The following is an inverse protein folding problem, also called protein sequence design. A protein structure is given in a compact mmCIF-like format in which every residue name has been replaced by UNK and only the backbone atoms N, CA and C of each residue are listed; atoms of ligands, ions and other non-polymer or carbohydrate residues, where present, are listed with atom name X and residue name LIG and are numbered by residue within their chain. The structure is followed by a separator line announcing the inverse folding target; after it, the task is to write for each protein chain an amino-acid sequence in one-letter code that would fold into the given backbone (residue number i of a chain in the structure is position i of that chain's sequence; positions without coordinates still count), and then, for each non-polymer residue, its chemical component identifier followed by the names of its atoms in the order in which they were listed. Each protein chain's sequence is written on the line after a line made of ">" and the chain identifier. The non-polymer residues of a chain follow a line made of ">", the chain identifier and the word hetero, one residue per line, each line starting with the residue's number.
data_IF_250973340470
#
_entry.id   IF_250973340470
#
_cell.length_a   1.000
_cell.length_b   1.000
_cell.length_c   1.000
_cell.angle_alpha   90.00
_cell.angle_beta   90.00
_cell.angle_gamma   90.00
#
_symmetry.space_group_name_H-M   'P 1'
#
loop_
_entity.id
_entity.type
_entity.pdbx_description
1 polymer ?
#
# COMPACT_ATOMS: atom_id res chain seq x y z
N UNK A 1 4.80 -22.90 -4.03
CA UNK A 1 4.06 -21.69 -3.79
C UNK A 1 3.96 -20.97 -4.42
N UNK A 2 3.21 -19.63 -4.73
CA UNK A 2 3.25 -18.62 -5.36
C UNK A 2 4.06 -17.70 -4.41
N UNK A 3 4.11 -16.79 -4.62
CA UNK A 3 4.81 -15.14 -3.94
C UNK A 3 3.81 -14.42 -3.35
N UNK A 4 3.97 -13.84 -2.33
CA UNK A 4 2.34 -12.87 -2.59
C UNK A 4 2.62 -12.05 -3.02
N UNK A 5 3.48 -11.53 -3.70
CA UNK A 5 3.48 -10.73 -5.02
C UNK A 5 2.54 -11.00 -6.50
N UNK A 6 2.45 -12.35 -6.43
CA UNK A 6 1.49 -12.80 -7.69
C UNK A 6 0.78 -13.23 -7.09
N UNK A 7 -0.11 -12.85 -6.07
CA UNK A 7 -1.71 -13.49 -5.46
C UNK A 7 -2.37 -12.20 -6.38
N UNK A 8 -3.72 -12.71 -6.93
CA UNK A 8 -5.02 -11.73 -7.04
C UNK A 8 -5.32 -11.23 -5.60
N UNK A 9 -6.16 -10.11 -6.05
CA UNK A 9 -6.48 -9.61 -5.02
C UNK A 9 -7.33 -10.31 -4.25
N UNK A 10 -8.18 -11.75 -4.77
CA UNK A 10 -8.92 -12.42 -4.21
C UNK A 10 -8.25 -13.70 -3.64
N UNK A 11 -7.31 -14.43 -3.94
CA UNK A 11 -6.45 -15.09 -3.27
C UNK A 11 -5.65 -14.47 -1.94
N UNK A 12 -5.88 -12.88 -2.03
CA UNK A 12 -4.80 -12.36 -0.99
C UNK A 12 -6.06 -12.43 0.01
N UNK A 13 -7.51 -12.05 -0.04
CA UNK A 13 -8.50 -12.08 0.89
C UNK A 13 -8.58 -13.51 1.26
N UNK A 14 -8.68 -14.74 0.48
CA UNK A 14 -8.61 -15.62 1.05
C UNK A 14 -7.34 -16.60 1.76
N UNK A 15 -6.22 -15.38 1.29
CA UNK A 15 -5.10 -16.07 2.87
C UNK A 15 -5.84 -15.66 4.20
N UNK A 16 -6.30 -13.88 3.72
CA UNK A 16 -6.38 -13.66 5.20
C UNK A 16 -7.53 -14.05 6.00
N UNK A 17 -8.66 -14.37 5.16
CA UNK A 17 -9.66 -14.78 6.32
C UNK A 17 -8.99 -16.58 6.50
N UNK A 18 -8.29 -17.01 5.77
CA UNK A 18 -7.71 -18.58 6.22
C UNK A 18 -6.46 -18.46 7.05
N UNK A 19 -5.98 -17.39 7.77
CA UNK A 19 -5.34 -17.17 8.47
C UNK A 19 -3.51 -17.40 8.40
N UNK A 20 -3.45 -17.40 6.54
CA UNK A 20 -1.82 -17.56 5.77
C UNK A 20 -0.96 -17.05 6.03
N UNK A 21 -1.56 -15.65 6.04
CA UNK A 21 -0.46 -14.36 6.55
C UNK A 21 -1.61 -12.92 6.75
N UNK A 22 -1.25 -12.01 7.30
CA UNK A 22 -1.36 -11.01 7.91
C UNK A 22 -1.38 -9.70 6.57
N UNK A 23 -1.91 -8.35 6.94
CA UNK A 23 -2.30 -7.42 6.35
C UNK A 23 -0.38 -6.62 6.60
N UNK A 24 -0.05 -6.57 7.28
CA UNK A 24 1.34 -6.58 7.85
C UNK A 24 2.25 -7.02 6.97
N UNK A 25 2.16 -8.48 6.64
CA UNK A 25 3.08 -9.23 6.49
C UNK A 25 3.10 -9.09 5.22
N UNK A 26 1.98 -8.64 4.26
CA UNK A 26 1.68 -8.05 3.16
C UNK A 26 2.79 -6.74 2.54
N UNK A 27 2.08 -5.72 3.71
CA UNK A 27 2.82 -4.94 3.21
C UNK A 27 4.20 -4.41 3.68
N UNK A 28 5.16 -5.20 4.65
CA UNK A 28 6.75 -6.00 4.64
C UNK A 28 7.13 -5.99 3.17
N UNK A 29 6.60 -7.30 2.75
CA UNK A 29 6.61 -7.87 1.73
C UNK A 29 6.91 -7.21 0.60
N UNK A 30 5.92 -5.91 0.37
CA UNK A 30 6.23 -4.96 -0.59
C UNK A 30 7.41 -4.42 -0.13
N UNK A 31 7.08 -3.55 0.62
CA UNK A 31 8.33 -2.91 1.72
C UNK A 31 10.14 -3.62 1.27
N UNK A 32 10.16 -4.55 1.85
CA UNK A 32 11.30 -5.30 1.60
C UNK A 32 11.66 -5.67 -0.18
N UNK A 33 10.73 -5.56 -1.13
CA UNK A 33 11.00 -5.37 -2.60
C UNK A 33 11.10 -3.95 -2.98
N UNK A 34 10.30 -2.91 -2.09
CA UNK A 34 10.71 -1.47 -2.89
C UNK A 34 12.39 -1.12 -2.73
N UNK A 35 12.77 -1.19 -1.09
CA UNK A 35 14.19 -1.22 -0.84
C UNK A 35 14.89 -2.14 -1.56
N UNK A 36 14.80 -3.18 -1.79
CA UNK A 36 16.06 -3.57 -2.89
C UNK A 36 16.09 -3.84 -4.26
N UNK A 37 14.62 -3.47 -5.50
CA UNK A 37 14.78 -3.16 -6.30
C UNK A 37 14.47 -1.70 -6.73
N UNK A 38 14.07 -0.66 -5.71
CA UNK A 38 13.67 0.70 -5.97
C UNK A 38 14.46 1.71 -6.37
N UNK A 39 15.89 1.24 -5.82
CA UNK A 39 17.12 1.93 -6.32
C UNK A 39 17.99 1.76 -7.24
N UNK A 40 17.43 0.94 -8.41
CA UNK A 40 17.66 0.54 -9.65
C UNK A 40 16.38 0.68 -10.52
N UNK A 41 15.78 0.39 -10.64
CA UNK A 41 14.21 0.47 -11.06
C UNK A 41 13.50 1.64 -11.18
N UNK A 42 13.72 2.61 -9.98
CA UNK A 42 12.97 4.19 -9.28
C UNK A 42 11.74 4.22 -10.00
N UNK A 43 10.78 3.35 -9.31
CA UNK A 43 9.72 3.22 -9.39
C UNK A 43 8.65 3.70 -8.90
N UNK A 44 9.28 4.44 -7.77
CA UNK A 44 8.40 4.94 -6.72
C UNK A 44 9.33 6.72 -5.90
N UNK A 45 8.43 7.44 -6.49
CA UNK A 45 9.06 8.76 -5.73
C UNK A 45 8.79 9.01 -4.09
N UNK A 46 7.94 8.87 -3.77
CA UNK A 46 7.11 8.62 -2.07
C UNK A 46 6.49 7.31 -1.56
N UNK A 47 7.13 6.90 0.32
CA UNK A 47 5.82 6.48 0.68
C UNK A 47 4.98 6.43 1.61
N UNK A 48 4.62 5.69 1.90
CA UNK A 48 3.52 6.02 3.30
C UNK A 48 4.36 5.45 4.37
N UNK A 49 4.51 6.62 4.87
CA UNK A 49 5.08 5.84 6.33
C UNK A 49 4.62 5.41 7.07
N UNK A 50 3.27 5.73 7.48
CA UNK A 50 2.12 4.63 8.09
C UNK A 50 1.60 3.72 7.88
N UNK A 51 2.19 3.09 6.73
CA UNK A 51 1.53 1.59 5.79
C UNK A 51 1.67 0.75 7.16
N UNK A 52 2.12 0.43 7.87
CA UNK A 52 2.64 -0.75 9.07
C UNK A 52 1.31 -0.38 10.25
N UNK A 53 1.38 0.79 10.43
CA UNK A 53 0.34 0.83 11.13
C UNK A 53 -1.26 0.96 10.78
N UNK A 54 -1.32 1.59 9.43
CA UNK A 54 -2.61 1.15 9.24
C UNK A 54 -2.87 -0.43 8.61
N UNK A 55 -1.64 -1.03 8.57
CA UNK A 55 -1.81 -2.63 8.06
C UNK A 55 -2.53 -3.30 9.70
N UNK A 56 -1.85 -2.82 10.48
CA UNK A 56 -1.88 -3.43 11.75
C UNK A 56 -3.47 -3.43 12.33
N UNK A 57 -4.17 -1.98 11.58
CA UNK A 57 -5.51 -1.91 12.35
C UNK A 57 -6.56 -2.32 11.25
N UNK A 58 -6.32 -2.83 10.12
CA UNK A 58 -7.02 -3.13 8.97
C UNK A 58 -6.69 -4.62 9.44
N UNK A 59 -5.73 -5.48 10.34
CA UNK A 59 -5.61 -7.18 10.77
C UNK A 59 -6.60 -6.73 11.58
N UNK A 60 -6.61 -6.37 12.54
CA UNK A 60 -7.87 -6.13 13.89
C UNK A 60 -9.43 -6.00 13.44
N UNK A 61 -9.38 -5.45 11.87
CA UNK A 61 -10.67 -4.89 11.46
C UNK A 61 -11.18 -6.77 11.07
N UNK A 62 -10.41 -7.24 10.26
CA UNK A 62 -10.35 -8.43 9.53
C UNK A 62 -10.90 -9.34 10.55
N UNK A 63 -9.92 -9.89 11.97
CA UNK A 63 -10.03 -10.81 12.86
C UNK A 63 -11.38 -10.58 13.14
N UNK A 64 -12.20 -9.55 13.31
CA UNK A 64 -13.56 -8.78 13.90
C UNK A 64 -14.74 -9.00 13.35
N UNK A 65 -14.61 -8.55 12.17
CA UNK A 65 -15.31 -8.20 11.05
C UNK A 65 -15.31 -9.09 9.82
N UNK A 66 -14.40 -9.99 9.52
CA UNK A 66 -13.96 -10.04 8.37
C UNK A 66 -13.68 -9.29 7.28
N UNK A 67 -13.99 -10.06 5.91
CA UNK A 67 -13.57 -9.04 4.70
C UNK A 67 -14.97 -8.06 4.06
N UNK A 68 -14.89 -6.96 4.88
CA UNK A 68 -16.14 -5.66 4.78
C UNK A 68 -16.17 -4.88 3.57
N UNK A 69 -14.97 -4.87 2.87
CA UNK A 69 -14.78 -4.26 1.62
C UNK A 69 -13.91 -4.56 0.50
N UNK A 70 -14.37 -4.48 -0.60
CA UNK A 70 -13.71 -5.17 -1.53
C UNK A 70 -11.94 -5.32 -1.62
N UNK A 71 -11.60 -4.15 -1.09
CA UNK A 71 -9.98 -3.44 -0.98
C UNK A 71 -9.54 -3.92 0.32
N UNK A 72 -10.59 -4.31 1.54
CA UNK A 72 -10.01 -4.35 2.50
C UNK A 72 -8.31 -4.94 2.75
N UNK A 73 -7.54 -4.17 3.15
CA UNK A 73 -6.17 -4.75 3.27
C UNK A 73 -5.53 -4.88 1.91
N UNK A 74 -5.94 -4.37 1.12
CA UNK A 74 -4.65 -4.55 -0.52
C UNK A 74 -3.96 -3.49 -0.45
N UNK A 75 -2.71 -3.37 -0.04
CA UNK A 75 -1.91 -2.60 -0.73
C UNK A 75 -1.59 -1.91 -2.30
N UNK A 76 -1.77 -0.99 -2.43
CA UNK A 76 -1.52 0.07 -3.87
C UNK A 76 -0.80 1.24 -3.57
N UNK A 77 -0.33 1.15 -5.46
CA UNK A 77 0.65 2.59 -5.89
C UNK A 77 -0.69 3.36 -6.68
N UNK A 78 0.03 4.29 -6.53
CA UNK A 78 -0.74 5.78 -7.17
C UNK A 78 0.34 6.53 -7.96
N UNK A 79 -0.17 6.78 -9.70
CA UNK A 79 0.68 7.51 -9.65
C UNK A 79 1.03 9.53 -9.04
N UNK A 80 2.12 9.90 -9.34
CA UNK A 80 2.59 10.50 -8.27
C UNK A 80 1.43 12.26 -8.63
N UNK A 81 0.95 12.13 -9.61
CA UNK A 81 0.06 13.20 -10.08
C UNK A 81 -1.22 13.00 -9.55
N UNK A 82 -1.86 12.02 -8.63
CA UNK A 82 -2.73 11.92 -7.66
C UNK A 82 -2.52 12.64 -6.45
N UNK A 83 -3.26 13.65 -5.83
CA UNK A 83 -2.81 14.29 -4.47
C UNK A 83 -3.43 12.89 -3.65
N UNK A 84 -1.92 13.25 -2.47
CA UNK A 84 -2.32 12.44 -1.23
C UNK A 84 -1.92 13.34 -0.15
N UNK A 85 -3.23 13.27 0.96
CA UNK A 85 -2.90 14.46 2.09
C UNK A 85 -1.86 13.68 3.26
N UNK A 86 -0.66 14.41 2.95
CA UNK A 86 0.24 14.08 3.94
C UNK A 86 1.20 13.50 3.53
N UNK A 87 1.24 13.38 2.06
CA UNK A 87 2.50 12.47 1.47
C UNK A 87 2.40 13.43 0.21
N UNK A 88 4.12 13.86 -0.13
CA UNK A 88 4.68 14.51 -1.07
C UNK A 88 3.87 14.11 -2.59
N UNK A 89 3.53 15.25 -2.93
CA UNK A 89 2.98 15.01 -4.54
C UNK A 89 3.56 15.75 -5.94
N UNK A 90 4.45 14.86 -6.52
CA UNK A 90 5.08 16.67 -7.25
C UNK A 90 4.92 16.46 -9.00
N UNK A 91 4.26 15.39 -9.29
CA UNK A 91 3.96 15.67 -10.92
C UNK A 91 5.27 14.87 -11.76
N UNK A 92 5.97 14.72 -11.14
CA UNK A 92 7.40 14.31 -11.78
C UNK A 92 8.09 15.55 -11.99
N UNK A 93 7.48 17.02 -11.35
CA UNK A 93 7.69 17.85 -11.25
C UNK A 93 8.48 18.95 -10.91
N UNK A 94 10.07 19.23 -10.55
CA UNK A 94 11.00 20.22 -10.27
C UNK A 94 9.83 21.42 -9.06
N UNK A 95 8.96 22.30 -10.37
CA UNK A 95 8.10 23.30 -9.91
C UNK A 95 7.27 22.99 -8.73
N UNK A 96 6.86 22.06 -8.43
CA UNK A 96 6.11 21.70 -7.20
C UNK A 96 6.53 20.35 -6.59
N UNK A 97 7.95 20.25 -6.27
CA UNK A 97 8.91 18.89 -5.31
C UNK A 97 8.28 18.92 -4.24
N UNK A 98 8.49 19.73 -3.49
CA UNK A 98 7.86 19.88 -2.16
C UNK A 98 6.46 20.36 -1.99
N UNK A 99 6.04 20.20 -2.78
CA UNK A 99 4.34 20.41 -2.52
C UNK A 99 3.65 19.13 -1.65
N UNK A 100 2.94 19.56 -0.56
CA UNK A 100 1.66 18.60 0.52
C UNK A 100 0.42 18.92 0.07
N UNK A 101 -0.14 18.29 -0.47
CA UNK A 101 -1.83 18.22 -0.52
C UNK A 101 -2.09 18.24 0.57
N UNK A 102 -3.26 19.23 1.03
CA UNK A 102 -3.90 19.30 2.18
C UNK A 102 -5.31 18.54 2.19
N UNK A 103 -5.97 17.95 1.05
CA UNK A 103 -6.87 16.60 0.80
C UNK A 103 -6.46 15.84 -0.38
N UNK A 104 -7.12 14.60 -0.16
CA UNK A 104 -6.72 13.46 -1.20
C UNK A 104 -7.75 13.80 -2.36
N UNK A 105 -7.39 13.18 -3.38
CA UNK A 105 -8.09 13.16 -4.52
C UNK A 105 -9.56 11.94 -4.66
N UNK A 106 -10.39 12.36 -5.31
CA UNK A 106 -11.83 11.51 -5.32
C UNK A 106 -11.55 10.21 -5.22
N UNK A 107 -10.19 9.66 -5.68
CA UNK A 107 -10.14 7.97 -6.26
C UNK A 107 -8.93 7.97 -5.46
#
# INVERSE_FOLDING_TARGET
>A
MKQLHELTIKEVHDGYLNQDFTCVELVRHFQNRIEKYNPKLNIYLALNDNALTEAEAIDKEIAEKGITRPLLGIPFAVKDNFLTKGIVTTASSNIIRDYHPQYDSTV
#
